data_IF_882168282348
#
_entry.id   IF_882168282348
#
_cell.length_a   1.000
_cell.length_b   1.000
_cell.length_c   1.000
_cell.angle_alpha   90.00
_cell.angle_beta   90.00
_cell.angle_gamma   90.00
#
_symmetry.space_group_name_H-M   'P 1'
#
loop_
_entity.id
_entity.type
_entity.pdbx_description
1 polymer ?
#
# COMPACT_ATOMS: atom_id res chain seq x y z
N UNK A 1 12.88 -6.20 -0.31
CA UNK A 1 13.54 -5.28 1.20
C UNK A 1 11.91 -4.19 1.19
N UNK A 2 11.67 -3.62 0.01
CA UNK A 2 10.46 -2.50 -0.04
C UNK A 2 9.28 -2.96 0.58
N UNK A 3 8.94 -4.38 0.83
CA UNK A 3 7.93 -4.15 1.54
C UNK A 3 7.66 -3.64 2.90
N UNK A 4 8.93 -3.32 3.70
CA UNK A 4 9.13 -2.94 5.04
C UNK A 4 9.08 -1.51 4.93
N UNK A 5 9.66 -0.83 4.04
CA UNK A 5 9.64 0.78 4.26
C UNK A 5 8.33 0.94 3.97
N UNK A 6 7.27 0.54 2.86
CA UNK A 6 6.25 0.52 2.97
C UNK A 6 5.36 0.61 3.98
N UNK A 7 5.40 -0.44 4.79
CA UNK A 7 5.06 -0.81 6.10
C UNK A 7 5.54 0.47 7.23
N UNK A 8 6.65 1.07 7.09
CA UNK A 8 7.33 1.89 8.10
C UNK A 8 6.72 3.37 7.69
N UNK A 9 6.54 3.82 6.66
CA UNK A 9 5.79 5.20 5.93
C UNK A 9 4.58 4.89 6.41
N UNK A 10 4.10 4.04 6.45
CA UNK A 10 2.07 3.43 7.00
C UNK A 10 1.71 3.85 8.47
N UNK A 11 3.14 3.46 8.84
CA UNK A 11 3.08 3.96 10.63
C UNK A 11 3.55 4.74 10.49
N UNK A 12 3.98 6.13 9.95
CA UNK A 12 4.27 7.02 10.28
C UNK A 12 2.93 7.99 9.57
N UNK A 13 2.05 7.31 8.75
CA UNK A 13 1.13 8.19 8.89
C UNK A 13 0.76 8.30 7.51
N UNK A 14 1.91 7.70 6.31
CA UNK A 14 1.46 8.39 5.07
C UNK A 14 0.63 7.41 4.66
N UNK A 15 -0.24 7.74 3.41
CA UNK A 15 -1.09 6.50 2.64
C UNK A 15 -0.38 6.41 1.59
N UNK A 16 -0.68 5.31 0.91
CA UNK A 16 -0.01 4.83 -0.50
C UNK A 16 -1.37 4.27 -1.87
N UNK A 17 -1.03 5.12 -2.69
CA UNK A 17 -1.95 4.92 -3.69
C UNK A 17 -1.34 3.98 -4.47
N UNK A 18 -1.92 3.40 -5.77
CA UNK A 18 -1.20 2.21 -6.20
C UNK A 18 -0.33 3.12 -7.65
N UNK A 19 -0.56 4.91 -7.68
CA UNK A 19 0.63 5.36 -8.25
C UNK A 19 1.65 5.83 -8.18
N UNK A 20 1.82 5.88 -6.32
CA UNK A 20 2.76 6.65 -5.66
C UNK A 20 3.70 5.09 -5.48
N UNK A 21 3.19 4.11 -5.32
CA UNK A 21 4.05 3.09 -4.84
C UNK A 21 4.51 2.65 -6.38
N UNK A 22 4.38 2.84 -7.12
CA UNK A 22 4.67 2.27 -8.45
C UNK A 22 5.76 3.26 -9.03
N UNK A 23 5.73 4.55 -8.54
CA UNK A 23 6.43 5.92 -8.84
C UNK A 23 7.60 5.82 -8.25
N UNK A 24 7.50 4.82 -6.89
CA UNK A 24 8.45 5.67 -5.48
C UNK A 24 9.54 4.10 -6.15
N UNK A 25 8.95 2.76 -6.08
CA UNK A 25 9.88 1.30 -6.32
C UNK A 25 10.05 1.02 -7.50
N UNK A 26 9.57 1.97 -8.57
CA UNK A 26 9.94 1.71 -9.96
C UNK A 26 9.03 0.16 -10.52
N UNK A 27 7.59 0.28 -9.80
CA UNK A 27 6.95 -1.39 -10.32
C UNK A 27 6.14 -1.22 -11.00
N UNK A 28 5.85 -2.19 -11.51
CA UNK A 28 5.00 -2.38 -12.79
C UNK A 28 3.06 -2.59 -12.33
N UNK A 29 2.75 -1.72 -12.64
CA UNK A 29 1.48 -1.77 -11.70
C UNK A 29 0.23 -3.23 -11.06
N UNK A 30 1.13 -4.37 -12.05
CA UNK A 30 0.91 -6.09 -11.79
C UNK A 30 1.36 -5.92 -10.39
N UNK A 31 2.91 -6.17 -10.63
CA UNK A 31 3.52 -6.10 -9.41
C UNK A 31 2.80 -5.38 -7.99
N UNK A 32 2.63 -4.13 -8.19
CA UNK A 32 2.07 -3.02 -7.25
C UNK A 32 0.69 -3.93 -6.62
N UNK A 33 0.02 -4.49 -7.55
CA UNK A 33 -1.29 -4.81 -7.58
C UNK A 33 -1.12 -6.15 -6.71
N UNK A 34 -0.34 -6.65 -6.97
CA UNK A 34 0.04 -8.28 -6.45
C UNK A 34 0.36 -7.77 -4.90
N UNK A 35 1.72 -6.99 -4.78
CA UNK A 35 2.39 -7.22 -3.46
C UNK A 35 1.30 -6.28 -2.51
N UNK A 36 0.41 -5.03 -2.68
CA UNK A 36 -0.73 -4.66 -2.01
C UNK A 36 -1.64 -5.72 -1.57
N UNK A 37 -1.88 -6.55 -2.40
CA UNK A 37 -3.37 -7.65 -2.68
C UNK A 37 -2.62 -8.95 -1.31
N UNK A 38 -1.04 -9.05 -1.15
CA UNK A 38 -0.34 -9.83 0.05
C UNK A 38 -0.51 -8.99 1.12
N UNK A 39 -0.23 -7.57 1.15
CA UNK A 39 -0.15 -7.15 2.28
C UNK A 39 -1.42 -7.09 2.58
N UNK A 40 -2.94 -6.71 2.25
CA UNK A 40 -4.17 -7.10 2.53
C UNK A 40 -4.27 -8.28 2.89
N UNK A 41 -4.24 -9.68 2.16
CA UNK A 41 -4.23 -10.78 2.99
C UNK A 41 -4.06 -11.24 4.08
N UNK A 42 -2.90 -10.60 4.09
CA UNK A 42 -1.97 -10.66 5.57
C UNK A 42 -2.58 -9.98 6.96
N UNK A 43 -3.44 -9.39 6.57
CA UNK A 43 -4.03 -8.19 7.45
C UNK A 43 -3.22 -6.52 8.05
N UNK A 44 -2.31 -6.73 7.01
CA UNK A 44 -1.17 -5.75 7.70
C UNK A 44 -1.60 -4.42 6.75
N UNK A 45 -2.20 -4.03 5.93
CA UNK A 45 -2.76 -3.19 5.68
C UNK A 45 -4.75 -3.09 4.60
N UNK A 46 -4.84 -1.70 5.01
CA UNK A 46 -6.18 -1.49 4.64
C UNK A 46 -6.60 -1.09 3.66
N UNK A 47 -7.55 -1.09 2.24
CA UNK A 47 -7.56 0.28 1.30
C UNK A 47 -8.69 1.07 1.87
N UNK A 48 -8.40 2.33 1.83
CA UNK A 48 -9.46 3.53 1.87
C UNK A 48 -9.59 3.93 0.89
N UNK A 49 -10.96 4.18 -0.05
CA UNK A 49 -11.61 5.02 -0.64
C UNK A 49 -12.40 4.04 -1.95
N UNK A 50 -12.86 4.74 -3.21
CA UNK A 50 -13.79 3.98 -3.67
C UNK A 50 -13.59 4.06 -5.20
N UNK A 51 -13.41 3.34 -5.99
CA UNK A 51 -12.88 3.22 -7.51
C UNK A 51 -11.95 3.46 -7.93
N UNK A 52 -11.52 5.05 -7.87
CA UNK A 52 -9.99 5.60 -8.75
C UNK A 52 -9.26 6.11 -7.59
N UNK A 53 -9.88 6.07 -6.13
CA UNK A 53 -9.06 6.91 -5.05
C UNK A 53 -8.56 5.84 -4.42
N UNK A 54 -8.22 4.74 -4.40
CA UNK A 54 -8.28 3.97 -3.65
C UNK A 54 -6.54 4.20 -2.96
N UNK A 55 -6.57 4.30 -1.64
CA UNK A 55 -5.62 4.61 -0.93
C UNK A 55 -5.54 3.44 0.28
N UNK A 56 -3.86 3.22 0.67
CA UNK A 56 -3.81 1.58 1.42
C UNK A 56 -3.34 2.78 2.49
N UNK A 57 -3.52 1.94 3.39
CA UNK A 57 -2.77 2.63 4.94
C UNK A 57 -2.73 1.09 5.54
N UNK A 58 -2.13 1.54 6.87
CA UNK A 58 -1.79 0.51 7.92
C UNK A 58 -3.30 0.15 8.62
N UNK A 59 -3.23 -1.43 8.49
CA UNK A 59 -4.38 -1.99 9.34
C UNK A 59 -4.14 -1.69 10.69
N UNK A 60 -5.21 -0.94 11.53
CA UNK A 60 -5.25 -1.35 13.02
C UNK A 60 -4.69 0.02 13.73
N UNK A 61 -4.67 1.27 12.72
CA UNK A 61 -4.76 2.28 13.18
C UNK A 61 -5.74 3.40 13.25
N UNK A 62 -6.44 3.03 14.24
CA UNK A 62 -7.91 3.60 14.03
C UNK A 62 -7.63 4.72 16.02
#
# INVERSE_FOLDING_TARGET
MWKKEVLVDMCHGCTWSNGEYREHFGVTAEEARSDLRDLMSRGLVTSTGERRWVRYMLAGKR
#
